data_IF_942968058609
#
_entry.id   IF_942968058609
#
_cell.length_a   1.000
_cell.length_b   1.000
_cell.length_c   1.000
_cell.angle_alpha   90.00
_cell.angle_beta   90.00
_cell.angle_gamma   90.00
#
_symmetry.space_group_name_H-M   'P 1'
#
loop_
_entity.id
_entity.type
_entity.pdbx_description
1 polymer ?
#
# COMPACT_ATOMS: atom_id res chain seq x y z
N UNK A 1 11.81 13.80 -19.51
CA UNK A 1 10.83 15.02 -19.21
C UNK A 1 10.26 13.82 -17.70
N UNK A 2 10.19 12.66 -17.86
CA UNK A 2 9.54 11.52 -16.89
C UNK A 2 10.63 11.71 -15.95
N UNK A 3 11.75 12.00 -15.13
CA UNK A 3 12.63 12.17 -14.46
C UNK A 3 12.14 13.94 -13.94
N UNK A 4 11.42 14.43 -14.09
CA UNK A 4 11.20 15.57 -14.25
C UNK A 4 9.67 15.65 -13.12
N UNK A 5 9.03 14.70 -13.69
CA UNK A 5 7.65 14.30 -12.98
C UNK A 5 7.94 13.95 -12.06
N UNK A 6 8.82 12.80 -11.89
CA UNK A 6 8.74 11.89 -10.46
C UNK A 6 9.92 13.02 -9.72
N UNK A 7 10.59 14.04 -9.70
CA UNK A 7 11.18 14.48 -9.01
C UNK A 7 9.64 15.66 -8.49
N UNK A 8 9.39 16.35 -9.42
CA UNK A 8 8.17 16.94 -9.04
C UNK A 8 7.18 16.07 -8.13
N UNK A 9 6.69 15.41 -8.39
CA UNK A 9 5.84 13.89 -7.75
C UNK A 9 6.79 13.88 -5.77
N UNK A 10 7.55 13.90 -6.18
CA UNK A 10 8.58 13.85 -4.70
C UNK A 10 7.96 14.94 -3.93
N UNK A 11 8.35 16.11 -4.19
CA UNK A 11 7.97 17.15 -3.40
C UNK A 11 7.22 17.69 -3.17
N UNK A 12 5.62 17.19 -4.39
CA UNK A 12 4.23 16.87 -4.29
C UNK A 12 4.09 16.34 -2.71
N UNK A 13 4.42 15.44 -2.36
CA UNK A 13 4.37 13.87 -1.67
C UNK A 13 4.97 14.38 0.01
N UNK A 14 6.16 15.37 -0.24
CA UNK A 14 6.18 15.99 1.04
C UNK A 14 5.67 16.73 1.65
N UNK A 15 4.83 17.87 0.55
CA UNK A 15 4.25 18.70 1.06
C UNK A 15 2.84 18.24 1.54
N UNK A 16 2.28 17.28 1.34
CA UNK A 16 1.34 15.98 1.50
C UNK A 16 1.08 14.85 2.57
N UNK A 17 2.36 15.13 3.33
CA UNK A 17 2.71 14.20 4.08
C UNK A 17 1.35 13.32 5.08
N UNK A 18 0.22 14.61 5.61
CA UNK A 18 -0.24 14.46 6.60
C UNK A 18 -1.84 13.82 5.48
N UNK A 19 -2.00 14.20 4.13
CA UNK A 19 -3.00 13.07 3.33
C UNK A 19 -2.49 11.91 3.20
N UNK A 20 -1.20 11.69 3.26
CA UNK A 20 -0.48 10.42 2.98
C UNK A 20 -0.57 8.98 4.13
N UNK A 21 -1.13 9.91 5.80
CA UNK A 21 -1.38 9.12 7.11
C UNK A 21 -1.87 7.99 6.86
N UNK A 22 -3.37 8.30 6.39
CA UNK A 22 -4.04 7.05 6.64
C UNK A 22 -4.00 6.04 5.29
N UNK A 23 -3.70 6.21 4.37
CA UNK A 23 -3.04 5.53 3.42
C UNK A 23 -2.00 4.04 3.91
N UNK A 24 -1.35 5.28 4.90
CA UNK A 24 -0.49 4.50 5.18
C UNK A 24 -0.48 3.65 6.27
N UNK A 25 -1.28 3.93 6.96
CA UNK A 25 -1.88 3.17 8.58
C UNK A 25 -2.27 1.95 8.15
N UNK A 26 -3.53 2.27 6.85
CA UNK A 26 -4.12 1.45 6.34
C UNK A 26 -3.55 0.06 6.03
N UNK A 27 -2.77 0.51 4.94
CA UNK A 27 -1.22 -0.19 4.35
C UNK A 27 -0.13 -1.27 5.16
N UNK A 28 -0.18 -0.40 6.32
CA UNK A 28 0.59 -0.90 7.62
C UNK A 28 -0.27 -2.12 8.32
N UNK A 29 -1.69 -1.99 8.86
CA UNK A 29 -2.02 -3.03 9.07
C UNK A 29 -2.45 -3.88 8.34
N UNK A 30 -2.51 -4.25 7.49
CA UNK A 30 -2.85 -5.07 6.38
C UNK A 30 -1.21 -5.80 5.97
N UNK A 31 -0.13 -5.19 5.96
CA UNK A 31 1.46 -5.66 5.98
C UNK A 31 1.33 -6.58 7.05
N UNK A 32 1.42 -5.94 8.44
CA UNK A 32 1.47 -6.29 10.01
C UNK A 32 0.84 -7.90 9.92
N UNK A 33 -0.33 -7.96 8.82
CA UNK A 33 -1.21 -9.22 9.35
C UNK A 33 -0.41 -10.14 8.38
N UNK A 34 -0.26 -10.02 7.30
CA UNK A 34 0.64 -10.63 5.90
C UNK A 34 2.32 -11.40 7.05
N UNK A 35 2.54 -10.64 7.26
CA UNK A 35 3.69 -11.06 8.44
C UNK A 35 3.69 -12.04 9.39
N UNK A 36 2.79 -11.72 10.38
CA UNK A 36 2.16 -12.70 11.30
C UNK A 36 1.76 -13.67 10.92
N UNK A 37 0.93 -14.13 10.35
CA UNK A 37 0.10 -14.87 9.28
C UNK A 37 1.32 -15.63 9.01
N UNK A 38 2.43 -15.23 8.36
CA UNK A 38 3.94 -16.20 7.84
C UNK A 38 4.52 -16.68 8.66
N UNK A 39 5.01 -16.07 9.79
CA UNK A 39 5.88 -16.10 11.10
C UNK A 39 4.81 -17.28 11.50
N UNK A 40 3.29 -16.98 11.87
CA UNK A 40 2.98 -18.30 12.57
C UNK A 40 2.66 -19.71 11.61
N UNK A 41 2.80 -19.37 10.78
CA UNK A 41 2.37 -20.36 9.60
C UNK A 41 2.34 -22.03 10.28
N UNK A 42 3.62 -22.45 11.01
CA UNK A 42 3.81 -23.31 11.54
C UNK A 42 2.86 -24.23 12.12
N UNK A 43 3.31 -22.99 13.52
CA UNK A 43 1.93 -23.06 14.98
C UNK A 43 0.27 -23.44 14.30
N UNK A 44 0.03 -22.29 13.21
CA UNK A 44 -1.05 -22.78 12.62
C UNK A 44 -1.10 -24.25 12.25
N UNK A 45 -0.71 -24.30 11.59
CA UNK A 45 -0.43 -25.92 10.79
C UNK A 45 -0.79 -26.74 12.11
N UNK A 46 0.32 -26.80 12.80
CA UNK A 46 -0.08 -27.85 13.68
C UNK A 46 -1.00 -27.60 14.54
N UNK A 47 -1.81 -27.06 15.07
CA UNK A 47 -2.65 -26.57 16.11
C UNK A 47 -4.61 -26.92 14.87
N UNK A 48 -4.18 -26.52 13.83
CA UNK A 48 -5.25 -27.18 12.77
C UNK A 48 -5.14 -28.06 12.67
N UNK A 49 -4.13 -29.17 12.54
CA UNK A 49 -3.95 -30.82 12.73
C UNK A 49 -5.07 -32.13 13.36
N UNK A 50 -4.94 -31.27 14.89
CA UNK A 50 -5.28 -31.50 15.76
C UNK A 50 -6.82 -31.67 15.92
N UNK A 51 -7.67 -30.51 14.99
CA UNK A 51 -8.96 -30.26 14.90
C UNK A 51 -9.55 -31.19 13.27
N UNK A 52 -8.36 -31.83 12.61
CA UNK A 52 -8.67 -32.39 10.98
C UNK A 52 -8.76 -31.03 10.43
N UNK A 53 -8.84 -29.82 9.95
CA UNK A 53 -8.78 -28.96 8.79
C UNK A 53 -7.23 -28.37 8.17
N UNK A 54 -6.77 -28.79 8.79
CA UNK A 54 -5.40 -28.29 8.89
C UNK A 54 -5.25 -26.96 7.60
N UNK A 55 -5.36 -27.94 6.01
CA UNK A 55 -5.29 -27.05 4.96
C UNK A 55 -6.11 -26.04 4.77
N UNK A 56 -7.81 -26.40 5.09
CA UNK A 56 -8.61 -25.75 4.79
C UNK A 56 -8.54 -23.86 6.08
N UNK A 57 -7.78 -24.10 7.04
CA UNK A 57 -7.75 -23.53 8.19
C UNK A 57 -6.33 -22.45 7.47
N UNK A 58 -5.31 -23.21 7.46
CA UNK A 58 -3.99 -22.26 6.62
C UNK A 58 -4.56 -21.04 5.35
N UNK A 59 -5.44 -22.26 4.80
CA UNK A 59 -5.76 -21.48 3.86
C UNK A 59 -6.65 -20.00 3.63
N UNK A 60 -7.91 -20.20 4.40
CA UNK A 60 -8.23 -19.07 4.82
C UNK A 60 -7.50 -18.29 5.66
N UNK A 61 -6.81 -18.53 6.67
CA UNK A 61 -5.99 -17.33 7.51
C UNK A 61 -4.81 -16.90 6.45
N UNK A 62 -4.53 -17.46 5.08
CA UNK A 62 -3.68 -16.55 4.13
C UNK A 62 -4.44 -15.79 3.48
N UNK A 63 -5.82 -15.94 2.56
CA UNK A 63 -7.15 -15.35 2.21
C UNK A 63 -7.48 -14.10 3.41
N UNK A 64 -7.70 -14.03 3.85
CA UNK A 64 -7.71 -13.32 5.47
C UNK A 64 -6.70 -11.89 5.42
N UNK A 65 -5.18 -12.55 5.85
CA UNK A 65 -4.55 -11.15 5.23
C UNK A 65 -4.25 -11.11 4.31
N UNK A 66 -4.08 -11.26 2.96
CA UNK A 66 -4.40 -10.87 1.67
C UNK A 66 -5.53 -10.24 1.23
N UNK A 67 -6.75 -10.65 1.86
CA UNK A 67 -7.49 -9.56 1.76
C UNK A 67 -7.52 -8.39 2.81
N UNK A 68 -7.09 -8.40 3.55
CA UNK A 68 -6.75 -7.45 4.47
C UNK A 68 -5.71 -6.16 3.89
N UNK A 69 -5.08 -6.58 3.51
CA UNK A 69 -3.65 -6.19 2.71
C UNK A 69 -4.77 -5.28 1.12
N UNK A 70 -5.04 -6.20 0.52
CA UNK A 70 -5.94 -5.54 -0.33
C UNK A 70 -6.71 -4.50 -0.08
N UNK A 71 -7.38 -4.51 1.34
CA UNK A 71 -8.33 -3.25 1.50
C UNK A 71 -7.33 -1.90 1.86
N UNK A 72 -6.06 -2.02 2.61
CA UNK A 72 -5.44 -1.26 2.35
C UNK A 72 -4.66 -0.45 0.81
N UNK A 73 -4.87 -1.52 0.24
CA UNK A 73 -4.44 -0.43 -1.77
C UNK A 73 -5.56 -0.11 -1.86
N UNK A 74 -6.67 -0.71 -2.01
CA UNK A 74 -8.14 0.09 -2.05
C UNK A 74 -7.89 1.74 -1.45
N UNK A 75 -7.91 2.01 -0.14
CA UNK A 75 -7.89 2.66 0.20
C UNK A 75 -6.68 3.51 0.14
N UNK A 76 -5.48 3.69 -0.48
CA UNK A 76 -4.51 4.03 -1.10
C UNK A 76 -5.40 4.64 -2.57
N UNK A 77 -5.82 3.82 -3.20
CA UNK A 77 -6.54 4.30 -4.79
C UNK A 77 -7.39 5.57 -4.25
N UNK A 78 -8.36 5.41 -3.36
CA UNK A 78 -9.44 6.28 -2.86
C UNK A 78 -8.41 7.56 -2.69
N UNK A 79 -7.51 7.73 -1.55
CA UNK A 79 -6.62 8.78 -1.16
C UNK A 79 -6.34 9.33 -1.98
N UNK A 80 -6.00 8.77 -3.10
CA UNK A 80 -5.27 9.21 -3.96
C UNK A 80 -6.70 10.28 -5.27
N UNK A 81 -7.56 9.29 -5.10
CA UNK A 81 -8.46 10.08 -6.13
C UNK A 81 -9.02 11.33 -4.79
N UNK A 82 -9.18 11.15 -4.02
CA UNK A 82 -9.11 12.71 -3.31
C UNK A 82 -8.11 13.75 -3.39
N UNK A 83 -6.55 13.45 -3.09
CA UNK A 83 -5.53 14.07 -3.41
C UNK A 83 -5.80 14.46 -5.31
N UNK A 84 -5.96 13.87 -6.31
CA UNK A 84 -6.43 14.40 -7.17
C UNK A 84 -7.07 15.25 -7.75
N UNK A 85 -8.83 15.45 -7.30
CA UNK A 85 -9.74 15.66 -6.95
C UNK A 85 -9.35 17.73 -6.82
N UNK A 86 -8.49 17.57 -5.52
CA UNK A 86 -8.59 19.18 -4.57
C UNK A 86 -7.39 19.54 -5.58
N UNK A 87 -6.74 18.72 -6.93
CA UNK A 87 -5.94 20.04 -7.53
C UNK A 87 -5.71 19.70 -9.11
N UNK A 88 -6.93 19.87 -9.09
CA UNK A 88 -7.72 19.73 -10.73
C UNK A 88 -7.09 21.16 -11.64
N UNK A 89 -7.34 22.57 -11.28
CA UNK A 89 -6.36 23.76 -11.50
C UNK A 89 -5.14 23.83 -11.93
N UNK A 90 -4.08 22.74 -10.99
CA UNK A 90 -2.89 22.70 -10.99
C UNK A 90 -2.80 21.51 -12.32
N UNK A 91 -3.58 20.72 -12.40
CA UNK A 91 -3.23 20.21 -13.41
C UNK A 91 -3.77 20.70 -14.69
N UNK A 92 -4.52 21.25 -15.18
CA UNK A 92 -5.16 22.08 -15.77
C UNK A 92 -4.50 23.22 -16.26
N UNK A 93 -3.77 23.53 -15.51
CA UNK A 93 -2.03 24.83 -15.91
C UNK A 93 -0.88 24.07 -16.54
N UNK A 94 -0.89 22.62 -15.91
CA UNK A 94 0.33 21.92 -16.58
C UNK A 94 -0.42 21.22 -17.91
N UNK A 95 -1.77 20.90 -17.85
CA UNK A 95 -2.38 20.66 -19.35
C UNK A 95 -2.21 21.84 -20.23
N UNK A 96 -2.28 22.94 -20.15
CA UNK A 96 -2.50 23.95 -20.82
C UNK A 96 -1.28 24.39 -21.50
N UNK A 97 -0.08 24.35 -20.99
CA UNK A 97 1.53 24.55 -21.17
C UNK A 97 1.64 23.15 -21.53
N UNK A 98 1.08 22.54 -21.86
CA UNK A 98 1.62 21.46 -23.66
C UNK A 98 2.30 20.17 -22.40
N UNK A 99 2.21 19.95 -21.55
CA UNK A 99 3.27 19.02 -20.55
C UNK A 99 2.48 17.74 -21.19
N UNK A 100 2.89 16.54 -21.50
CA UNK A 100 2.41 15.48 -21.98
C UNK A 100 1.59 14.51 -20.81
N UNK A 101 0.58 13.59 -20.78
CA UNK A 101 0.50 13.14 -19.57
C UNK A 101 0.78 11.77 -18.87
N UNK A 102 2.29 11.44 -19.80
CA UNK A 102 2.65 10.56 -18.97
C UNK A 102 3.66 10.80 -17.75
N UNK A 103 4.51 12.07 -17.51
CA UNK A 103 5.21 12.54 -16.71
C UNK A 103 4.63 13.11 -15.74
N UNK A 104 3.19 13.44 -16.52
CA UNK A 104 1.95 13.97 -15.20
C UNK A 104 1.49 12.87 -14.35
N UNK A 105 0.77 11.84 -14.62
CA UNK A 105 0.88 10.41 -14.16
C UNK A 105 1.82 9.90 -13.78
N UNK A 106 3.37 9.66 -14.12
CA UNK A 106 4.72 9.56 -13.29
C UNK A 106 4.80 10.34 -12.48
N UNK A 107 4.24 11.56 -12.27
CA UNK A 107 4.54 12.56 -10.77
C UNK A 107 3.24 12.49 -9.68
N UNK A 108 2.00 11.72 -10.38
CA UNK A 108 0.67 11.89 -9.32
C UNK A 108 0.91 10.22 -8.54
N UNK A 109 1.60 9.32 -9.46
CA UNK A 109 1.75 8.28 -8.99
C UNK A 109 2.61 8.00 -7.87
N UNK A 110 3.90 9.17 -7.17
CA UNK A 110 4.70 9.08 -6.43
C UNK A 110 4.07 8.49 -5.16
N UNK A 111 3.02 9.54 -5.32
CA UNK A 111 2.21 9.62 -4.02
C UNK A 111 1.67 8.49 -3.44
N UNK A 112 0.98 7.57 -3.94
CA UNK A 112 0.30 5.82 -3.45
C UNK A 112 1.62 5.08 -3.23
N UNK A 113 2.49 5.69 -4.47
CA UNK A 113 4.02 4.79 -4.04
C UNK A 113 4.66 4.78 -2.67
N UNK A 114 4.91 5.88 -2.48
CA UNK A 114 5.79 6.30 -1.15
C UNK A 114 4.87 5.49 0.14
N UNK A 115 3.02 6.08 0.03
CA UNK A 115 2.57 5.51 0.93
C UNK A 115 2.47 4.29 0.87
N UNK A 116 2.45 3.21 0.13
CA UNK A 116 2.68 1.95 0.39
C UNK A 116 3.86 1.38 0.37
N UNK A 117 5.01 2.23 0.42
CA UNK A 117 6.39 1.85 0.83
C UNK A 117 6.60 2.04 2.35
N UNK A 118 6.28 2.99 2.75
CA UNK A 118 6.14 3.41 3.96
C UNK A 118 5.30 2.44 5.12
N UNK A 119 4.29 2.20 4.36
CA UNK A 119 2.84 1.35 5.33
C UNK A 119 3.70 -0.32 5.17
N UNK A 120 4.34 -0.77 3.99
CA UNK A 120 4.49 -1.75 4.04
C UNK A 120 6.16 -2.02 5.26
N UNK A 121 6.58 -1.36 4.94
CA UNK A 121 8.14 -0.76 6.13
C UNK A 121 7.58 -1.15 7.14
N UNK A 122 6.60 -0.10 8.06
CA UNK A 122 6.14 0.59 9.23
C UNK A 122 5.49 -1.26 9.61
N UNK A 123 4.69 -1.43 8.79
CA UNK A 123 3.69 -2.96 9.12
C UNK A 123 4.49 -4.16 9.59
N UNK A 124 5.80 -4.25 8.44
CA UNK A 124 6.53 -5.64 8.19
C UNK A 124 7.32 -5.65 9.59
N UNK A 125 7.81 -3.85 9.72
CA UNK A 125 9.01 -4.06 11.26
C UNK A 125 7.86 -4.13 11.95
N UNK A 126 7.20 -3.48 12.86
CA UNK A 126 5.87 -3.99 13.95
C UNK A 126 5.67 -5.33 13.70
N UNK A 127 5.37 -6.09 13.19
CA UNK A 127 5.32 -7.23 12.96
C UNK A 127 6.21 -8.42 13.32
N UNK A 128 7.47 -7.93 12.83
CA UNK A 128 8.74 -8.21 13.23
C UNK A 128 8.94 -8.42 14.74
N UNK A 129 8.79 -7.12 15.19
CA UNK A 129 9.03 -6.65 16.59
C UNK A 129 8.12 -7.83 17.70
N UNK A 130 6.85 -7.30 16.96
CA UNK A 130 5.79 -8.35 17.98
C UNK A 130 5.89 -9.67 17.78
N UNK A 131 6.84 -10.40 16.56
CA UNK A 131 6.77 -11.84 16.82
C UNK A 131 7.90 -12.03 17.34
N UNK A 132 9.19 -11.29 17.87
CA UNK A 132 10.32 -11.76 18.77
C UNK A 132 9.78 -11.23 20.08
N UNK A 133 9.11 -10.70 20.06
CA UNK A 133 8.08 -10.36 22.07
C UNK A 133 7.62 -11.38 22.23
N UNK A 134 6.44 -11.71 21.68
CA UNK A 134 5.90 -13.14 21.36
C UNK A 134 6.52 -14.28 21.81
N UNK A 135 7.48 -14.30 20.84
CA UNK A 135 9.07 -15.85 21.18
C UNK A 135 9.45 -15.44 22.15
N UNK A 136 9.73 -14.45 22.87
CA UNK A 136 10.81 -14.45 23.98
C UNK A 136 9.89 -14.21 25.19
N UNK A 137 8.67 -14.15 24.96
CA UNK A 137 7.47 -14.38 26.19
C UNK A 137 7.10 -15.33 26.44
N UNK A 138 7.17 -16.66 25.43
CA UNK A 138 6.46 -17.66 25.44
C UNK A 138 5.52 -17.94 25.16
N UNK A 139 4.81 -16.61 24.57
CA UNK A 139 3.14 -17.14 23.82
C UNK A 139 2.90 -17.60 22.72
N UNK A 140 3.88 -18.21 22.15
CA UNK A 140 3.95 -18.86 21.13
C UNK A 140 4.58 -20.53 21.48
N UNK A 141 4.00 -21.29 21.95
CA UNK A 141 4.05 -22.69 21.79
C UNK A 141 5.05 -23.44 21.14
N UNK A 142 4.36 -23.29 19.90
CA UNK A 142 4.61 -23.96 18.43
C UNK A 142 5.95 -22.94 17.95
N UNK A 143 6.50 -22.19 18.42
CA UNK A 143 7.49 -21.06 18.09
C UNK A 143 7.22 -20.09 16.79
N UNK A 144 7.97 -19.03 16.68
CA UNK A 144 7.74 -18.05 15.51
C UNK A 144 8.81 -18.65 14.60
N UNK A 145 8.66 -18.60 13.27
CA UNK A 145 9.76 -19.11 11.41
C UNK A 145 10.04 -17.74 11.43
N UNK A 146 11.50 -17.84 12.07
CA UNK A 146 12.03 -16.45 11.17
C UNK A 146 11.86 -16.62 9.63
N UNK A 147 11.92 -17.88 8.72
CA UNK A 147 11.97 -17.93 7.56
C UNK A 147 10.73 -17.26 6.76
N UNK A 148 9.41 -17.86 7.92
CA UNK A 148 7.95 -17.18 7.47
C UNK A 148 8.10 -15.83 7.72
N UNK A 149 8.97 -15.15 8.86
CA UNK A 149 8.60 -13.66 9.06
C UNK A 149 9.98 -13.02 7.70
N UNK A 150 10.17 -13.18 7.47
CA UNK A 150 11.05 -13.18 5.64
C UNK A 150 10.50 -13.06 4.90
N UNK A 151 9.65 -14.00 4.52
CA UNK A 151 8.61 -14.37 3.62
C UNK A 151 7.13 -13.46 3.66
N UNK A 152 6.98 -13.35 4.70
CA UNK A 152 5.98 -12.32 4.76
C UNK A 152 6.51 -11.17 4.90
N UNK A 153 7.79 -10.65 5.22
CA UNK A 153 8.00 -9.10 4.65
C UNK A 153 8.31 -8.84 3.50
N UNK A 154 8.89 -9.94 2.63
CA UNK A 154 8.58 -9.66 1.12
C UNK A 154 7.53 -9.45 0.67
N UNK A 155 6.02 -10.97 0.78
CA UNK A 155 5.36 -11.03 0.07
C UNK A 155 4.52 -9.44 0.58
N UNK A 156 4.18 -8.81 1.48
CA UNK A 156 3.47 -7.87 2.05
C UNK A 156 4.60 -6.70 1.36
N UNK A 157 5.73 -6.70 1.22
CA UNK A 157 6.42 -5.38 0.49
C UNK A 157 5.83 -5.46 -1.15
N UNK A 158 5.99 -6.30 -1.44
CA UNK A 158 6.09 -6.80 -3.02
C UNK A 158 4.61 -6.47 -3.25
N UNK A 159 3.54 -6.89 -2.47
CA UNK A 159 2.28 -6.67 -3.23
C UNK A 159 1.64 -5.35 -2.59
N UNK A 160 1.68 -4.80 -1.14
CA UNK A 160 1.88 -3.52 -1.22
C UNK A 160 1.56 -2.70 -2.34
N UNK A 161 3.21 -2.68 -2.97
CA UNK A 161 3.39 -1.70 -4.22
C UNK A 161 2.92 -1.70 -5.20
N UNK A 162 2.76 -3.12 -5.85
CA UNK A 162 2.03 -3.63 -7.22
C UNK A 162 0.39 -3.18 -6.88
N UNK A 163 -0.17 -3.39 -5.46
CA UNK A 163 -1.52 -3.33 -5.50
C UNK A 163 -2.00 -1.73 -5.23
N UNK A 164 -1.10 -1.29 -4.60
CA UNK A 164 -0.87 0.34 -4.65
C UNK A 164 -0.84 1.55 -6.24
N UNK A 165 0.34 0.63 -6.99
CA UNK A 165 0.77 1.01 -8.66
C UNK A 165 -0.91 1.24 -9.50
N UNK A 166 -1.37 -0.18 -9.28
CA UNK A 166 -2.22 -1.00 -10.02
C UNK A 166 -3.50 -0.53 -9.71
N UNK A 167 -3.96 -0.56 -8.67
CA UNK A 167 -4.81 0.99 -7.76
C UNK A 167 -5.14 2.09 -8.22
N UNK A 168 -4.02 3.30 -7.77
CA UNK A 168 -4.20 4.30 -8.46
C UNK A 168 -3.64 4.48 -9.77
N UNK A 169 -3.69 3.16 -10.48
CA UNK A 169 -3.38 3.95 -12.04
C UNK A 169 -4.18 4.57 -12.83
N UNK A 170 -5.64 4.07 -12.62
CA UNK A 170 -6.98 4.64 -13.28
C UNK A 170 -7.28 5.96 -12.98
N UNK A 171 -7.63 6.38 -11.57
CA UNK A 171 -8.05 7.64 -11.08
C UNK A 171 -6.37 9.19 -11.30
N UNK A 172 -5.05 8.62 -11.84
CA UNK A 172 -4.18 9.17 -11.91
C UNK A 172 -3.88 9.70 -13.57
N UNK A 173 -4.36 8.50 -14.19
CA UNK A 173 -4.00 8.49 -15.92
C UNK A 173 -5.33 9.27 -16.37
N UNK A 174 -6.98 9.11 -15.32
CA UNK A 174 -7.82 10.22 -15.40
C UNK A 174 -8.14 11.58 -15.59
N UNK A 175 -7.14 11.67 -14.25
CA UNK A 175 -6.86 13.11 -13.81
C UNK A 175 -6.08 13.84 -15.21
N UNK A 176 -4.60 12.92 -15.14
CA UNK A 176 -3.86 13.50 -16.03
C UNK A 176 -4.75 13.86 -17.79
N UNK A 177 -5.34 13.57 -18.10
CA UNK A 177 -6.29 13.04 -19.22
C UNK A 177 -7.49 14.37 -19.75
N UNK A 178 -7.69 14.80 -18.20
CA UNK A 178 -8.64 16.10 -18.00
C UNK A 178 -8.50 17.49 -19.33
N UNK A 179 -9.49 17.52 -19.76
CA UNK A 179 -8.93 18.87 -21.10
C UNK A 179 -8.72 19.97 -19.82
N UNK A 180 -7.87 20.68 -19.91
CA UNK A 180 -7.18 22.31 -19.83
C UNK A 180 -8.80 22.74 -19.00
N UNK A 181 -9.53 23.07 -20.55
CA UNK A 181 -10.50 23.97 -20.59
C UNK A 181 -11.50 23.77 -19.04
N UNK A 182 -11.67 22.46 -18.81
CA UNK A 182 -12.57 22.10 -18.00
C UNK A 182 -11.96 21.95 -16.56
N UNK A 183 -10.97 21.71 -16.30
CA UNK A 183 -9.69 21.77 -14.84
C UNK A 183 -9.76 22.94 -14.67
N UNK A 184 -9.52 24.14 -15.55
CA UNK A 184 -9.70 25.43 -15.11
C UNK A 184 -10.89 26.61 -14.77
N UNK A 185 -12.16 26.07 -15.36
CA UNK A 185 -13.19 26.30 -15.06
C UNK A 185 -14.19 25.69 -13.75
N UNK A 186 -13.75 24.35 -13.69
CA UNK A 186 -14.37 23.73 -12.37
C UNK A 186 -14.31 23.55 -10.95
N UNK A 187 -13.40 25.02 -10.84
CA UNK A 187 -13.02 25.17 -9.71
C UNK A 187 -13.70 26.26 -9.28
N UNK A 188 -15.12 26.44 -9.13
CA UNK A 188 -15.73 27.19 -8.36
C UNK A 188 -16.67 26.59 -7.35
#
# INVERSE_FOLDING_TARGET
MIQKGLAYGWLSARRRIREMVLPVVTTATGAFLVVLVFAMSAGIREQSAVIGHAEEINRAVILIAVTVLLVGAVEVAVATTRTVAHRTRELGVLGANGIPRGPVVAALLVEPLVAAVLGALAGAGAASVTAALVALAGLAPTGVSVAGILAGCLIAFGVSIVAAVATSFVPTWNAASRPPIRSLTAGG
#
